data_IF_817952692951
#
_entry.id   IF_817952692951
#
_cell.length_a   1.000
_cell.length_b   1.000
_cell.length_c   1.000
_cell.angle_alpha   90.00
_cell.angle_beta   90.00
_cell.angle_gamma   90.00
#
_symmetry.space_group_name_H-M   'P 1'
#
loop_
_entity.id
_entity.type
_entity.pdbx_description
1 polymer ?
#
# COMPACT_ATOMS: atom_id res chain seq x y z
N UNK A 1 13.03 6.15 15.50
CA UNK A 1 11.50 6.05 16.03
C UNK A 1 10.84 7.38 16.48
N UNK A 2 11.77 7.94 17.33
CA UNK A 2 12.02 9.70 17.41
C UNK A 2 10.64 10.57 16.36
N UNK A 3 11.45 10.31 15.13
CA UNK A 3 11.50 10.70 13.78
C UNK A 3 9.88 10.07 13.44
N UNK A 4 9.77 8.73 13.76
CA UNK A 4 8.51 8.34 13.11
C UNK A 4 7.30 8.89 14.07
N UNK A 5 7.89 8.94 15.54
CA UNK A 5 6.80 9.20 16.20
C UNK A 5 6.29 10.93 16.30
N UNK A 6 7.07 11.86 15.85
CA UNK A 6 7.07 13.30 15.49
C UNK A 6 5.99 13.32 14.00
N UNK A 7 6.61 12.35 13.13
CA UNK A 7 5.73 12.58 12.03
C UNK A 7 4.28 11.93 12.02
N UNK A 8 3.97 11.14 12.75
CA UNK A 8 2.73 10.23 13.21
C UNK A 8 1.38 11.53 14.22
N UNK A 9 2.81 12.00 14.98
CA UNK A 9 1.69 13.19 16.05
C UNK A 9 1.58 14.33 14.97
N UNK A 10 2.57 14.56 14.10
CA UNK A 10 2.42 16.14 13.34
C UNK A 10 1.21 15.75 12.26
N UNK A 11 1.03 14.35 11.83
CA UNK A 11 0.03 14.09 10.57
C UNK A 11 -1.53 13.81 11.08
N UNK A 12 -1.22 12.38 11.24
CA UNK A 12 -2.35 11.70 12.20
C UNK A 12 -3.49 12.45 12.71
N UNK A 13 -3.09 13.19 14.20
CA UNK A 13 -3.28 13.77 15.15
C UNK A 13 -4.02 15.04 14.66
N UNK A 14 -4.20 15.38 13.39
CA UNK A 14 -4.68 16.88 12.67
C UNK A 14 -5.66 16.18 11.72
N UNK A 15 -6.35 15.16 11.69
CA UNK A 15 -6.94 14.32 10.25
C UNK A 15 -8.26 13.48 11.27
N UNK A 16 -9.07 13.48 10.30
CA UNK A 16 -10.37 12.78 10.36
C UNK A 16 -10.85 12.66 9.06
N UNK A 17 -11.23 11.41 9.29
CA UNK A 17 -11.95 10.33 7.86
C UNK A 17 -12.30 9.36 8.28
N UNK A 18 -13.32 8.70 7.50
CA UNK A 18 -13.84 7.36 8.15
C UNK A 18 -12.97 6.53 7.73
N UNK A 19 -12.40 6.58 6.31
CA UNK A 19 -11.27 5.32 5.74
C UNK A 19 -10.03 5.50 6.51
N UNK A 20 -9.96 6.76 7.56
CA UNK A 20 -8.07 6.62 8.19
C UNK A 20 -8.00 5.95 10.15
N UNK A 21 -7.60 5.43 10.16
CA UNK A 21 -7.16 5.41 11.61
C UNK A 21 -7.19 6.28 12.29
N UNK A 22 -8.00 6.59 13.51
CA UNK A 22 -7.73 8.05 14.83
C UNK A 22 -7.01 7.22 15.80
N UNK A 23 -5.86 8.62 15.57
CA UNK A 23 -5.14 8.55 16.99
C UNK A 23 -5.95 8.95 17.81
N UNK A 24 -6.03 8.63 18.87
CA UNK A 24 -6.28 9.83 20.25
C UNK A 24 -5.59 10.14 21.01
N UNK A 25 -4.06 9.37 21.44
CA UNK A 25 -3.59 10.21 21.90
C UNK A 25 -2.11 9.88 21.55
N UNK A 26 -0.61 10.16 22.66
CA UNK A 26 0.43 10.38 22.78
C UNK A 26 0.95 10.02 23.79
N UNK A 27 1.96 9.04 24.28
CA UNK A 27 2.46 9.34 25.69
C UNK A 27 4.19 9.45 25.36
N UNK A 28 4.68 10.75 25.97
CA UNK A 28 5.99 11.13 25.40
C UNK A 28 6.55 11.64 27.04
N UNK A 29 7.54 9.96 27.72
CA UNK A 29 7.73 9.96 29.19
C UNK A 29 9.47 9.38 28.82
N UNK A 30 10.49 9.93 29.57
CA UNK A 30 11.64 9.79 29.43
C UNK A 30 12.48 8.67 28.82
N UNK A 31 11.49 7.04 29.47
CA UNK A 31 11.49 5.99 29.00
C UNK A 31 10.32 5.36 28.18
N UNK A 32 9.92 5.82 28.16
CA UNK A 32 8.46 5.19 27.54
C UNK A 32 7.79 6.08 26.14
N UNK A 33 7.52 5.49 25.04
CA UNK A 33 7.29 6.22 23.98
C UNK A 33 6.02 5.14 23.40
N UNK A 34 4.69 5.82 23.20
CA UNK A 34 3.61 5.07 22.81
C UNK A 34 2.90 5.76 22.22
N UNK A 35 1.85 5.72 21.29
CA UNK A 35 0.51 5.42 20.76
C UNK A 35 -0.39 5.13 20.79
N UNK A 36 -2.03 6.17 20.83
CA UNK A 36 -2.90 5.45 21.48
C UNK A 36 -3.97 5.19 20.24
N UNK A 37 -4.38 4.25 19.53
CA UNK A 37 -5.03 4.59 18.46
C UNK A 37 -6.28 3.53 18.89
N UNK A 38 -7.95 4.10 17.74
CA UNK A 38 -8.82 3.58 18.18
C UNK A 38 -8.32 2.07 17.40
N UNK A 39 -8.96 0.89 18.17
CA UNK A 39 -8.92 -0.65 17.96
C UNK A 39 -9.60 -0.96 16.64
N UNK A 40 -8.89 -1.33 15.44
CA UNK A 40 -9.54 -1.97 14.55
C UNK A 40 -9.74 -3.47 14.45
N UNK A 41 -10.82 -4.09 14.92
CA UNK A 41 -11.36 -5.04 15.35
C UNK A 41 -11.08 -6.65 13.97
N UNK A 42 -11.08 -6.16 13.04
CA UNK A 42 -10.77 -7.25 11.98
C UNK A 42 -8.82 -7.45 11.47
N UNK A 43 -8.14 -6.32 12.20
CA UNK A 43 -6.79 -6.83 11.84
C UNK A 43 -6.94 -6.23 9.98
N UNK A 44 -5.53 -6.67 9.84
CA UNK A 44 -5.01 -6.24 8.53
C UNK A 44 -5.65 -6.71 7.60
N UNK A 45 -5.62 -6.06 6.10
CA UNK A 45 -6.25 -6.22 4.90
C UNK A 45 -5.30 -8.18 4.46
N UNK A 46 -3.95 -7.77 4.50
CA UNK A 46 -3.20 -9.05 4.51
C UNK A 46 -3.66 -10.33 4.92
N UNK A 47 -4.29 -10.51 6.28
CA UNK A 47 -5.12 -11.35 7.03
C UNK A 47 -6.00 -12.32 5.91
N UNK A 48 -6.59 -11.40 5.02
CA UNK A 48 -7.60 -12.04 4.07
C UNK A 48 -7.57 -12.32 2.54
N UNK A 49 -6.38 -11.68 2.45
CA UNK A 49 -5.78 -11.95 1.17
C UNK A 49 -4.42 -13.10 0.87
N UNK A 50 -3.96 -12.95 2.22
CA UNK A 50 -2.34 -14.34 1.77
C UNK A 50 -3.02 -15.05 3.45
N UNK A 51 -3.49 -14.66 4.50
CA UNK A 51 -3.37 -15.37 5.63
C UNK A 51 -4.65 -16.88 5.42
N UNK A 52 -4.38 -17.30 6.69
CA UNK A 52 -5.77 -18.17 6.63
C UNK A 52 -6.74 -17.98 6.55
N UNK A 53 -7.16 -16.55 6.23
CA UNK A 53 -8.87 -16.36 6.18
C UNK A 53 -9.04 -15.79 4.47
N UNK A 54 -8.40 -16.20 3.53
CA UNK A 54 -8.59 -16.31 2.63
C UNK A 54 -9.29 -16.90 2.00
N UNK A 55 -10.23 -16.18 1.21
CA UNK A 55 -11.93 -16.36 0.88
C UNK A 55 -12.62 -16.29 1.69
N UNK A 56 -12.52 -15.62 2.73
CA UNK A 56 -13.63 -15.23 3.93
C UNK A 56 -14.41 -14.21 3.06
N UNK A 57 -13.42 -13.00 2.21
CA UNK A 57 -14.18 -11.82 1.88
C UNK A 57 -14.61 -12.23 0.09
N UNK A 58 -16.02 -11.90 -0.42
CA UNK A 58 -16.05 -11.70 -1.64
C UNK A 58 -15.82 -11.05 -2.74
N UNK A 59 -15.47 -11.12 -3.93
CA UNK A 59 -14.74 -9.78 -3.63
C UNK A 59 -15.72 -7.89 -4.34
N UNK A 60 -16.71 -8.34 -4.69
CA UNK A 60 -17.75 -7.24 -4.30
C UNK A 60 -17.01 -6.53 -3.05
N UNK A 61 -16.90 -6.77 -2.08
CA UNK A 61 -16.21 -6.46 -0.36
C UNK A 61 -15.04 -6.12 -0.78
N UNK A 62 -14.15 -6.68 -1.29
CA UNK A 62 -12.54 -6.42 -1.35
C UNK A 62 -12.83 -5.20 -2.02
N UNK A 63 -13.93 -4.94 -3.36
CA UNK A 63 -13.95 -3.84 -4.45
C UNK A 63 -13.78 -2.51 -3.54
N UNK A 64 -15.43 -2.58 -2.95
CA UNK A 64 -16.00 -1.65 -1.46
C UNK A 64 -14.08 -1.02 -0.69
N UNK A 65 -13.64 -2.24 -0.32
CA UNK A 65 -12.21 -1.92 0.72
C UNK A 65 -11.28 -0.95 -0.35
N UNK A 66 -11.18 -1.49 -1.62
CA UNK A 66 -10.44 -0.62 -2.61
C UNK A 66 -10.92 0.75 -2.72
N UNK A 67 -12.09 1.12 -2.79
CA UNK A 67 -12.95 2.32 -2.55
C UNK A 67 -12.41 3.22 -1.76
N UNK A 68 -12.90 2.43 -0.07
CA UNK A 68 -12.86 3.33 1.08
C UNK A 68 -10.89 3.58 1.04
N UNK A 69 -10.24 2.93 0.62
CA UNK A 69 -8.70 3.07 1.06
C UNK A 69 -8.43 3.87 -0.14
N UNK A 70 -8.93 4.18 -1.46
CA UNK A 70 -8.70 5.32 -2.21
C UNK A 70 -9.36 6.77 -1.96
N UNK A 71 -10.40 6.72 -0.94
CA UNK A 71 -11.13 7.66 -0.30
C UNK A 71 -10.13 8.11 0.72
N UNK A 72 -9.63 7.23 0.99
CA UNK A 72 -8.89 8.07 2.33
C UNK A 72 -7.23 8.36 1.80
N UNK A 73 -6.91 7.88 0.98
CA UNK A 73 -6.01 8.53 0.32
C UNK A 73 -5.97 10.07 -0.17
N UNK A 74 -6.91 9.94 -1.31
CA UNK A 74 -7.30 11.16 -1.68
C UNK A 74 -7.76 12.29 -0.79
N UNK A 75 -8.26 12.10 0.27
CA UNK A 75 -8.65 13.09 1.68
C UNK A 75 -6.90 13.58 2.38
N UNK A 76 -5.73 12.82 2.27
CA UNK A 76 -4.58 12.83 2.47
C UNK A 76 -4.11 13.87 2.03
N UNK A 77 -4.39 13.06 0.91
CA UNK A 77 -3.54 14.19 -0.50
C UNK A 77 -3.99 15.34 -1.58
N UNK A 78 -5.38 15.65 -0.89
CA UNK A 78 -6.17 16.13 -1.81
C UNK A 78 -6.80 17.38 -0.56
N UNK A 79 -7.36 16.92 0.09
CA UNK A 79 -8.49 17.75 1.21
C UNK A 79 -7.79 18.19 2.69
N UNK A 80 -6.84 17.78 3.08
CA UNK A 80 -6.13 18.02 4.25
C UNK A 80 -5.59 19.45 4.07
N UNK A 81 -5.92 20.54 4.62
CA UNK A 81 -5.04 21.60 5.03
C UNK A 81 -3.41 21.50 4.29
N UNK A 82 -2.74 21.01 4.89
CA UNK A 82 -1.76 20.53 4.07
C UNK A 82 -1.09 19.30 3.69
N UNK A 83 -0.61 19.10 2.46
CA UNK A 83 -0.99 17.83 2.12
C UNK A 83 -0.44 16.68 2.70
N UNK A 84 -0.33 15.63 2.93
CA UNK A 84 -0.44 14.14 3.92
C UNK A 84 0.31 12.98 2.50
N UNK A 85 2.05 12.65 2.63
CA UNK A 85 2.04 12.02 2.13
C UNK A 85 2.37 10.69 2.42
N UNK A 86 1.66 9.36 2.79
CA UNK A 86 2.16 8.43 3.61
C UNK A 86 3.33 7.54 3.31
N UNK A 87 3.73 7.23 2.15
CA UNK A 87 4.57 6.41 2.03
C UNK A 87 4.51 5.00 1.62
N UNK A 88 3.94 4.71 2.99
CA UNK A 88 3.79 3.15 2.96
C UNK A 88 2.73 2.64 2.55
N UNK A 89 1.81 2.70 1.78
CA UNK A 89 0.37 1.70 1.24
C UNK A 89 0.68 0.76 1.22
N UNK A 90 -0.04 -0.48 1.88
CA UNK A 90 0.16 -2.16 0.98
C UNK A 90 -1.15 -2.28 2.33
N UNK A 91 -0.94 -3.74 1.86
CA UNK A 91 -2.18 -4.67 2.92
C UNK A 91 -1.99 -4.69 3.95
N UNK A 92 -0.69 -4.64 4.49
CA UNK A 92 -0.58 -4.32 6.39
C UNK A 92 -1.13 -3.92 6.51
N UNK A 93 -1.18 -2.41 6.16
CA UNK A 93 -1.51 -0.90 6.45
C UNK A 93 -2.65 -0.69 6.40
N UNK A 94 -3.79 -1.40 5.70
CA UNK A 94 -5.03 -1.37 5.82
C UNK A 94 -5.89 -2.11 6.85
N UNK A 95 -6.68 -1.46 7.79
CA UNK A 95 -7.04 -2.24 8.96
C UNK A 95 -8.61 -2.21 8.43
N UNK A 96 -9.09 -3.41 9.27
CA UNK A 96 -10.53 -3.65 8.66
C UNK A 96 -11.49 -3.53 10.04
N UNK A 97 -12.37 -2.83 9.87
CA UNK A 97 -13.21 -2.20 11.44
C UNK A 97 -14.16 -3.19 11.16
N UNK A 98 -15.31 -3.64 12.42
CA UNK A 98 -16.44 -4.68 12.42
C UNK A 98 -17.18 -4.71 11.19
N UNK A 99 -17.41 -4.06 10.41
CA UNK A 99 -18.42 -3.97 8.65
C UNK A 99 -17.18 -4.34 8.06
N UNK A 100 -15.90 -4.61 8.23
CA UNK A 100 -14.97 -4.68 7.13
C UNK A 100 -14.72 -3.22 5.78
N UNK A 101 -15.02 -2.30 6.81
CA UNK A 101 -14.40 -1.10 6.44
C UNK A 101 -13.81 -0.72 6.41
N UNK A 102 -12.53 -0.32 5.42
CA UNK A 102 -11.06 0.10 5.47
C UNK A 102 -10.64 1.67 6.21
N UNK A 103 -9.87 1.27 6.99
CA UNK A 103 -9.14 2.29 7.76
C UNK A 103 -7.56 2.37 7.45
N UNK A 104 -7.00 3.10 6.90
CA UNK A 104 -5.34 3.33 6.26
C UNK A 104 -4.48 3.81 8.06
N UNK A 105 -3.77 2.99 7.64
CA UNK A 105 -3.19 3.03 9.32
C UNK A 105 -1.40 3.23 8.90
N UNK A 106 -0.70 3.30 9.84
CA UNK A 106 1.04 3.41 9.74
C UNK A 106 1.50 4.77 9.17
N UNK A 107 1.25 5.63 10.22
CA UNK A 107 1.98 6.94 9.42
C UNK A 107 3.27 7.70 9.57
N UNK A 108 4.11 6.08 9.94
CA UNK A 108 5.02 6.44 10.72
C UNK A 108 6.16 7.23 9.59
N UNK A 109 5.77 6.65 8.82
CA UNK A 109 6.41 7.08 7.29
C UNK A 109 6.38 8.34 6.95
N UNK A 110 5.06 9.08 7.03
CA UNK A 110 4.26 9.67 6.38
C UNK A 110 4.50 11.38 6.77
N UNK A 111 4.56 12.67 6.10
CA UNK A 111 5.41 13.61 5.99
C UNK A 111 4.27 14.67 5.15
N UNK A 112 4.21 15.62 6.07
CA UNK A 112 3.59 17.01 5.32
C UNK A 112 4.09 17.81 4.22
N UNK A 113 3.60 17.97 3.31
CA UNK A 113 3.82 18.82 2.27
C UNK A 113 3.15 20.16 2.07
N UNK A 114 3.77 21.38 1.81
CA UNK A 114 2.87 22.53 1.78
C UNK A 114 2.66 21.83 -0.03
N UNK A 115 1.20 22.69 0.01
CA UNK A 115 0.38 22.86 -1.04
C UNK A 115 1.07 23.27 -2.56
N UNK A 116 1.93 24.16 -2.45
CA UNK A 116 2.53 24.81 -3.15
C UNK A 116 4.42 24.12 -3.51
N UNK A 117 4.59 23.07 -2.99
CA UNK A 117 6.10 22.44 -2.81
C UNK A 117 5.47 21.14 -3.25
N UNK A 118 5.17 20.74 -4.50
CA UNK A 118 4.78 19.58 -4.97
C UNK A 118 5.73 18.29 -4.82
N UNK A 119 7.47 18.80 -4.81
CA UNK A 119 8.43 18.17 -4.24
C UNK A 119 9.71 18.07 -3.14
N UNK A 120 8.74 16.84 -2.58
CA UNK A 120 9.89 16.47 -1.84
C UNK A 120 11.41 15.72 -2.11
N UNK A 121 12.57 16.52 -1.72
CA UNK A 121 13.97 16.24 -2.11
C UNK A 121 13.64 14.91 -0.65
N UNK A 122 13.70 13.56 -0.71
CA UNK A 122 14.10 12.98 -0.38
C UNK A 122 15.67 12.31 -0.26
N UNK A 123 16.57 12.34 0.95
CA UNK A 123 17.52 12.10 0.83
C UNK A 123 18.07 10.73 0.87
N UNK A 124 17.13 9.99 1.41
CA UNK A 124 16.98 8.57 1.62
C UNK A 124 15.71 8.13 1.48
N UNK A 125 15.66 6.82 0.74
CA UNK A 125 14.74 5.89 0.51
C UNK A 125 13.88 5.46 2.08
N UNK A 126 12.16 5.59 1.24
CA UNK A 126 11.49 5.79 2.29
C UNK A 126 9.92 4.49 1.83
N UNK A 127 9.52 3.44 2.63
CA UNK A 127 8.52 3.06 2.01
C UNK A 127 9.12 1.19 1.98
N UNK A 128 7.81 0.54 1.83
CA UNK A 128 8.42 -0.83 1.54
C UNK A 128 8.74 -1.77 -0.02
N UNK A 129 9.90 -1.91 -0.17
CA UNK A 129 10.07 -3.14 -1.09
C UNK A 129 8.99 -3.57 -1.96
N UNK A 130 9.04 -3.52 -3.11
CA UNK A 130 8.01 -3.73 -4.07
C UNK A 130 6.67 -2.97 -4.14
N UNK A 131 6.70 -2.68 -3.41
CA UNK A 131 4.87 -0.97 -2.83
C UNK A 131 5.58 0.05 -3.73
N UNK A 132 6.95 0.67 -3.30
CA UNK A 132 7.93 1.46 -3.19
C UNK A 132 7.79 2.60 -4.76
N UNK A 133 7.48 3.27 -5.21
CA UNK A 133 7.33 3.98 -7.31
C UNK A 133 8.75 3.87 -7.39
N UNK A 134 9.32 4.19 -8.78
CA UNK A 134 10.50 3.71 -8.97
C UNK A 134 11.18 5.01 -8.84
N UNK A 135 10.35 6.13 -8.98
CA UNK A 135 11.25 7.26 -8.01
C UNK A 135 11.93 7.36 -6.72
N UNK A 136 11.40 6.14 -5.86
CA UNK A 136 12.10 6.12 -4.64
C UNK A 136 13.49 5.95 -4.91
N UNK A 137 14.04 5.34 -5.42
CA UNK A 137 14.94 5.03 -5.86
C UNK A 137 16.35 5.62 -6.33
N UNK A 138 15.82 6.78 -6.71
CA UNK A 138 16.23 7.86 -7.79
C UNK A 138 16.49 9.33 -6.99
N UNK A 139 17.39 10.18 -7.72
CA UNK A 139 17.29 11.35 -7.59
C UNK A 139 16.52 12.51 -7.60
N UNK A 140 15.11 11.67 -8.19
CA UNK A 140 14.02 12.11 -8.46
C UNK A 140 13.16 13.16 -7.57
N UNK A 141 12.79 14.00 -7.62
CA UNK A 141 11.33 14.58 -6.91
C UNK A 141 10.30 13.43 -6.78
N UNK A 142 10.29 13.85 -5.28
CA UNK A 142 9.00 12.55 -5.00
C UNK A 142 8.28 13.46 -4.98
N UNK A 143 6.85 12.83 -5.11
CA UNK A 143 5.04 13.36 -4.89
C UNK A 143 4.50 12.44 -4.35
N UNK A 144 3.29 12.63 -4.26
CA UNK A 144 2.19 12.00 -3.72
C UNK A 144 1.81 11.23 -4.69
N UNK A 145 2.35 11.26 -5.71
CA UNK A 145 1.81 10.12 -7.08
C UNK A 145 2.63 9.11 -6.48
N UNK A 146 3.22 8.81 -5.52
CA UNK A 146 4.58 8.01 -5.20
C UNK A 146 3.27 6.80 -4.20
N UNK A 147 2.61 7.21 -3.49
CA UNK A 147 1.20 6.38 -2.76
C UNK A 147 0.20 5.74 -3.91
N UNK A 148 0.00 6.50 -5.07
CA UNK A 148 -0.72 6.35 -5.83
C UNK A 148 -0.01 4.95 -6.63
N UNK A 149 1.30 5.13 -7.04
CA UNK A 149 1.30 3.90 -7.87
C UNK A 149 1.54 2.58 -6.52
N UNK A 150 1.86 3.00 -5.04
CA UNK A 150 1.85 2.38 -4.09
C UNK A 150 0.06 1.17 -3.78
N UNK A 151 -0.25 2.09 -3.88
CA UNK A 151 -2.36 1.88 -4.34
C UNK A 151 -2.33 1.15 -5.24
N UNK A 152 -2.19 1.18 -6.30
CA UNK A 152 -2.03 0.20 -8.16
C UNK A 152 -1.22 -0.97 -7.33
N UNK A 153 -0.08 -1.14 -6.71
CA UNK A 153 0.50 -2.61 -6.50
C UNK A 153 -0.70 -2.88 -5.11
N UNK A 154 -1.46 -2.24 -4.41
CA UNK A 154 -2.31 -3.09 -3.36
C UNK A 154 -3.27 -3.47 -4.41
N UNK A 155 -4.01 -2.97 -5.30
CA UNK A 155 -5.04 -3.33 -6.53
C UNK A 155 -5.01 -5.00 -6.87
N UNK A 156 -3.17 -4.76 -7.23
CA UNK A 156 -2.62 -5.97 -8.12
C UNK A 156 -2.95 -7.17 -7.06
N UNK A 157 -2.61 -6.75 -5.67
CA UNK A 157 -2.56 -7.93 -4.51
C UNK A 157 -4.29 -8.18 -4.33
N UNK A 158 -4.83 -7.32 -4.25
CA UNK A 158 -6.50 -7.62 -4.43
C UNK A 158 -6.78 -8.56 -5.15
N UNK A 159 -7.19 -7.72 -6.55
CA UNK A 159 -7.66 -8.43 -7.34
C UNK A 159 -6.69 -10.31 -7.72
N UNK A 160 -5.33 -10.23 -7.48
CA UNK A 160 -5.39 -11.93 -7.88
C UNK A 160 -5.10 -12.88 -6.48
N UNK A 161 -5.58 -11.99 -5.21
CA UNK A 161 -5.79 -12.80 -4.25
C UNK A 161 -4.05 -13.27 -3.52
N UNK A 162 -3.07 -12.82 -4.00
CA UNK A 162 -1.86 -13.32 -3.70
C UNK A 162 -0.82 -12.36 -3.99
N UNK A 163 0.61 -12.08 -3.33
CA UNK A 163 1.63 -10.94 -3.42
C UNK A 163 1.92 -11.04 -4.72
N UNK A 164 2.29 -9.64 -4.88
CA UNK A 164 2.19 -8.74 -6.04
C UNK A 164 3.15 -9.81 -7.04
N UNK A 165 4.13 -10.32 -5.95
CA UNK A 165 5.81 -10.88 -6.86
C UNK A 165 5.66 -12.11 -5.82
N UNK A 166 5.23 -13.34 -6.23
CA UNK A 166 5.64 -14.82 -5.82
C UNK A 166 6.61 -15.78 -6.63
N UNK A 167 7.79 -16.21 -6.41
CA UNK A 167 8.73 -16.86 -7.06
C UNK A 167 8.53 -18.54 -7.51
N UNK A 168 6.87 -19.15 -6.16
CA UNK A 168 6.82 -20.11 -6.65
C UNK A 168 5.47 -20.81 -7.78
N UNK A 169 5.41 -19.72 -8.28
CA UNK A 169 4.49 -19.29 -10.07
C UNK A 169 5.78 -18.88 -11.30
N UNK A 170 5.21 -20.03 -12.18
CA UNK A 170 5.84 -19.82 -13.54
C UNK A 170 6.09 -18.16 -13.88
N UNK A 171 7.75 -18.04 -14.13
CA UNK A 171 8.16 -17.13 -14.68
C UNK A 171 7.13 -15.93 -15.06
N UNK A 172 6.89 -16.46 -15.63
CA UNK A 172 5.47 -15.17 -16.85
C UNK A 172 4.32 -14.43 -15.76
N UNK A 173 4.36 -15.64 -14.82
CA UNK A 173 3.20 -15.20 -13.76
C UNK A 173 3.71 -14.54 -12.10
N UNK A 174 5.37 -14.54 -12.40
CA UNK A 174 5.91 -14.41 -10.66
C UNK A 174 5.79 -13.27 -10.95
N UNK A 175 5.74 -11.47 -11.64
CA UNK A 175 5.19 -10.55 -11.02
C UNK A 175 3.68 -10.11 -11.78
N UNK A 176 3.06 -9.90 -11.21
CA UNK A 176 1.82 -9.93 -11.21
C UNK A 176 1.21 -8.82 -11.96
N UNK A 177 1.94 -7.31 -11.78
CA UNK A 177 1.59 -6.47 -12.54
C UNK A 177 1.69 -6.90 -13.96
N UNK A 178 2.92 -7.38 -14.37
CA UNK A 178 3.39 -7.47 -15.52
C UNK A 178 2.71 -8.46 -15.74
N UNK A 179 2.50 -9.48 -15.45
CA UNK A 179 1.44 -10.87 -16.24
C UNK A 179 -0.22 -10.26 -16.45
N UNK A 180 -0.74 -8.78 -15.84
CA UNK A 180 -1.83 -8.50 -15.54
C UNK A 180 -1.29 -7.55 -16.72
N UNK A 181 -0.41 -6.62 -17.19
CA UNK A 181 -0.33 -6.03 -18.57
C UNK A 181 -0.52 -6.83 -19.55
N UNK A 182 0.41 -7.81 -19.80
CA UNK A 182 0.59 -9.02 -20.61
C UNK A 182 -0.67 -9.35 -21.60
N UNK A 183 -1.96 -9.61 -20.39
CA UNK A 183 -3.12 -9.90 -20.82
C UNK A 183 -4.32 -9.06 -20.94
N UNK A 184 -3.74 -7.64 -20.20
CA UNK A 184 -4.49 -6.68 -20.85
C UNK A 184 -4.53 -6.53 -22.43
N UNK A 185 -3.10 -6.12 -22.54
CA UNK A 185 -2.39 -6.21 -24.27
C UNK A 185 -2.77 -6.77 -25.20
N UNK A 186 -3.02 -8.32 -24.82
CA UNK A 186 -3.72 -9.36 -25.61
C UNK A 186 -4.91 -9.26 -25.81
N UNK A 187 -5.92 -8.71 -24.92
CA UNK A 187 -7.48 -8.78 -24.57
C UNK A 187 -7.49 -9.48 -24.02
N UNK A 188 -6.84 -10.66 -23.46
CA UNK A 188 -7.14 -11.62 -22.15
C UNK A 188 -7.07 -11.93 -20.60
N UNK A 189 -7.62 -10.27 -20.66
CA UNK A 189 -7.43 -9.92 -19.37
C UNK A 189 -9.24 -10.94 -18.36
N UNK A 190 -9.79 -11.29 -18.80
CA UNK A 190 -11.09 -11.64 -18.42
C UNK A 190 -10.64 -13.62 -18.34
N UNK A 191 -9.74 -13.87 -19.19
CA UNK A 191 -8.93 -15.31 -18.79
C UNK A 191 -8.45 -15.13 -17.89
N UNK A 192 -7.60 -14.44 -17.65
CA UNK A 192 -6.43 -14.01 -16.59
C UNK A 192 -7.16 -14.30 -14.97
N UNK A 193 -8.22 -13.35 -15.31
CA UNK A 193 -9.16 -13.07 -13.97
C UNK A 193 -9.88 -14.34 -13.52
N UNK A 194 -10.38 -15.55 -14.73
CA UNK A 194 -11.04 -16.44 -14.05
C UNK A 194 -9.91 -17.59 -13.64
N UNK A 195 -8.60 -17.44 -13.84
CA UNK A 195 -7.46 -18.13 -13.56
C UNK A 195 -7.43 -17.65 -11.84
N UNK A 196 -7.71 -16.12 -11.33
CA UNK A 196 -7.69 -15.97 -10.64
C UNK A 196 -8.73 -16.51 -9.47
N UNK A 197 -9.38 -17.58 -9.91
CA UNK A 197 -10.80 -17.27 -9.21
C UNK A 197 -11.88 -16.70 -8.93
N UNK A 198 -11.67 -15.41 -9.96
CA UNK A 198 -13.16 -14.18 -10.36
C UNK A 198 -14.46 -15.00 -10.82
N UNK A 199 -15.45 -15.26 -10.11
CA UNK A 199 -16.71 -15.10 -10.67
C UNK A 199 -17.11 -14.39 -11.55
N UNK A 200 -18.15 -14.85 -12.88
CA UNK A 200 -18.63 -13.97 -13.91
C UNK A 200 -19.17 -12.71 -13.39
N UNK A 201 -20.10 -12.78 -11.93
CA UNK A 201 -20.59 -11.37 -11.85
C UNK A 201 -19.85 -10.61 -11.63
N UNK A 202 -18.47 -10.80 -10.85
CA UNK A 202 -17.61 -9.55 -10.73
C UNK A 202 -16.28 -9.55 -11.66
N UNK A 203 -16.48 -10.06 -12.75
CA UNK A 203 -15.60 -10.09 -13.74
C UNK A 203 -15.30 -7.96 -14.04
N UNK A 204 -16.42 -7.68 -14.09
CA UNK A 204 -16.67 -6.62 -14.73
C UNK A 204 -15.90 -5.26 -13.68
N UNK A 205 -15.93 -5.79 -12.18
CA UNK A 205 -15.27 -4.44 -11.46
C UNK A 205 -14.02 -5.57 -11.68
N UNK A 206 -13.34 -6.52 -11.70
CA UNK A 206 -12.17 -6.71 -11.69
C UNK A 206 -11.46 -6.36 -12.69
N UNK A 207 -11.98 -6.24 -14.15
CA UNK A 207 -11.46 -5.44 -15.31
C UNK A 207 -10.70 -3.97 -15.08
N UNK A 208 -12.10 -3.75 -14.62
CA UNK A 208 -11.86 -2.21 -13.77
C UNK A 208 -11.05 -2.20 -12.91
N UNK A 209 -11.12 -2.65 -11.91
CA UNK A 209 -9.94 -2.60 -11.12
C UNK A 209 -8.56 -2.76 -11.65
N UNK A 210 -8.26 -3.46 -12.69
CA UNK A 210 -7.42 -3.79 -13.10
C UNK A 210 -6.77 -2.74 -13.99
N UNK A 211 -7.55 -2.30 -14.97
CA UNK A 211 -7.17 -0.79 -15.84
C UNK A 211 -6.68 0.47 -14.52
N UNK A 212 -7.69 0.40 -13.40
CA UNK A 212 -7.21 1.27 -12.31
C UNK A 212 -5.82 1.08 -12.03
N UNK A 213 -5.28 0.17 -11.81
CA UNK A 213 -4.11 -0.73 -11.22
C UNK A 213 -3.21 -0.10 -12.23
N UNK A 214 -3.11 -0.51 -13.67
CA UNK A 214 -1.89 -0.07 -14.64
C UNK A 214 -2.12 1.59 -14.66
N UNK A 215 -3.39 2.44 -14.80
CA UNK A 215 -2.88 3.24 -14.31
C UNK A 215 -1.94 4.10 -13.24
N UNK A 216 -2.31 3.81 -12.15
CA UNK A 216 -1.57 4.17 -10.86
C UNK A 216 -0.36 3.40 -11.38
N UNK A 217 0.12 2.56 -11.24
CA UNK A 217 1.48 1.87 -11.62
C UNK A 217 2.42 2.68 -12.95
N UNK A 218 2.08 3.68 -13.62
CA UNK A 218 2.76 4.44 -14.41
C UNK A 218 3.59 4.40 -13.84
N UNK A 219 5.25 4.23 -15.18
CA UNK A 219 6.70 4.71 -14.54
C UNK A 219 6.92 6.24 -13.99
N UNK A 220 6.16 7.15 -14.92
CA UNK A 220 6.14 8.91 -14.53
C UNK A 220 4.89 8.75 -13.98
N UNK A 221 5.44 9.69 -12.27
CA UNK A 221 4.39 10.15 -11.98
C UNK A 221 3.40 11.12 -12.45
N UNK A 222 3.50 11.89 -13.23
CA UNK A 222 2.82 12.29 -13.56
C UNK A 222 1.76 11.51 -14.13
N UNK A 223 1.89 10.63 -15.01
CA UNK A 223 0.92 10.21 -16.09
C UNK A 223 -0.17 9.21 -15.11
N UNK A 224 0.37 8.97 -13.71
CA UNK A 224 -0.51 8.46 -12.58
C UNK A 224 -1.82 9.46 -12.22
N UNK A 225 -2.91 9.20 -12.22
CA UNK A 225 -4.09 9.93 -11.52
C UNK A 225 -4.19 10.23 -10.71
N UNK A 226 -4.99 11.25 -10.51
CA UNK A 226 -4.98 11.88 -8.83
C UNK A 226 -5.72 10.85 -7.96
N UNK A 227 -6.01 10.42 -6.70
CA UNK A 227 -6.56 9.56 -6.04
C UNK A 227 -8.36 9.99 -5.84
N UNK A 228 -8.37 11.36 -5.87
CA UNK A 228 -10.33 11.68 -6.34
C UNK A 228 -10.48 10.80 -7.91
N UNK A 229 -9.40 10.99 -8.48
CA UNK A 229 -9.84 10.23 -10.25
C UNK A 229 -9.65 9.05 -9.96
N UNK A 230 -9.05 8.33 -9.33
CA UNK A 230 -8.96 6.88 -8.91
C UNK A 230 -10.32 6.38 -8.25
N UNK A 231 -10.48 7.09 -7.00
CA UNK A 231 -11.93 6.80 -6.68
C UNK A 231 -12.92 6.36 -7.69
N UNK A 232 -13.27 7.80 -8.44
CA UNK A 232 -14.25 7.62 -9.66
C UNK A 232 -14.17 6.95 -10.57
N UNK A 233 -13.10 6.51 -10.70
CA UNK A 233 -12.57 5.53 -11.72
C UNK A 233 -12.78 4.20 -10.97
N UNK A 234 -12.74 3.96 -10.00
CA UNK A 234 -13.41 2.83 -9.18
C UNK A 234 -15.27 2.54 -8.88
N UNK A 235 -15.03 3.91 -9.00
CA UNK A 235 -16.78 3.81 -8.23
C UNK A 235 -17.95 3.96 -9.59
N UNK A 236 -17.17 3.39 -11.06
CA UNK A 236 -17.78 3.44 -12.30
C UNK A 236 -18.28 4.73 -12.50
N UNK A 237 -18.12 5.80 -12.00
CA UNK A 237 -18.80 7.58 -12.29
C UNK A 237 -17.69 7.85 -13.93
N UNK A 238 -16.49 7.25 -13.86
CA UNK A 238 -15.89 7.92 -14.99
C UNK A 238 -15.71 6.85 -16.50
N UNK A 239 -15.45 6.85 -17.44
CA UNK A 239 -14.98 5.72 -18.21
C UNK A 239 -13.41 5.43 -18.07
N UNK A 240 -12.82 4.05 -18.27
CA UNK A 240 -11.34 4.02 -18.36
C UNK A 240 -10.82 3.98 -19.68
N UNK A 241 -10.32 4.42 -20.08
CA UNK A 241 -9.38 4.78 -21.20
C UNK A 241 -8.39 3.97 -21.15
N UNK A 242 -7.93 2.93 -22.00
CA UNK A 242 -6.90 2.19 -22.31
C UNK A 242 -5.74 2.65 -21.32
N UNK A 243 -5.01 1.82 -20.33
CA UNK A 243 -3.81 2.82 -19.88
C UNK A 243 -2.47 2.08 -21.14
N UNK A 244 -1.28 3.28 -20.93
CA UNK A 244 -0.58 2.62 -21.97
C UNK A 244 0.68 1.82 -20.90
N UNK A 245 1.75 1.35 -21.54
CA UNK A 245 2.20 0.09 -21.51
C UNK A 245 3.03 0.94 -20.08
N UNK A 246 2.98 0.54 -18.39
CA UNK A 246 3.43 1.37 -16.86
C UNK A 246 4.73 0.81 -17.08
N UNK A 247 5.94 -0.10 -17.57
CA UNK A 247 7.11 -0.77 -17.16
C UNK A 247 8.16 -0.14 -18.23
N UNK A 248 7.62 0.70 -19.03
CA UNK A 248 9.26 1.36 -20.25
C UNK A 248 10.37 1.52 -19.74
N UNK A 249 11.02 1.95 -18.31
CA UNK A 249 12.13 1.70 -17.96
C UNK A 249 12.45 0.52 -17.11
N UNK A 250 11.69 -0.07 -16.87
CA UNK A 250 12.22 -1.37 -15.82
C UNK A 250 12.31 -2.70 -16.71
N UNK A 251 12.44 -2.99 -18.02
CA UNK A 251 12.57 -3.56 -18.74
C UNK A 251 14.34 -3.38 -19.48
N UNK A 252 14.24 -2.17 -19.67
CA UNK A 252 15.93 -1.73 -19.62
C UNK A 252 17.32 -2.43 -18.72
N UNK A 253 16.40 -3.08 -17.56
CA UNK A 253 17.30 -3.55 -16.54
C UNK A 253 17.23 -4.89 -16.22
N UNK A 254 17.63 -6.09 -16.89
CA UNK A 254 17.99 -7.29 -16.57
C UNK A 254 19.15 -7.23 -15.59
N UNK A 255 19.23 -8.21 -14.51
CA UNK A 255 20.41 -7.61 -13.76
C UNK A 255 21.47 -8.85 -14.15
N UNK A 256 22.56 -8.52 -14.65
CA UNK A 256 23.70 -9.41 -15.31
C UNK A 256 24.21 -9.78 -14.39
N UNK A 257 23.95 -10.67 -13.76
CA UNK A 257 24.35 -11.85 -12.71
C UNK A 257 25.95 -12.39 -13.37
N UNK A 258 26.71 -11.45 -13.80
CA UNK A 258 28.41 -12.15 -14.32
C UNK A 258 29.30 -11.55 -13.63
N UNK A 259 30.16 -11.92 -12.79
CA UNK A 259 31.05 -11.71 -12.26
C UNK A 259 31.04 -10.11 -12.09
N UNK A 260 32.03 -9.20 -10.94
CA UNK A 260 33.26 -10.28 -9.75
C UNK A 260 33.32 -9.54 -8.49
N UNK A 261 33.76 -10.45 -7.43
CA UNK A 261 34.46 -9.59 -6.47
C UNK A 261 33.74 -9.91 -5.01
N UNK A 262 34.11 -10.61 -4.03
CA UNK A 262 34.37 -10.41 -2.75
C UNK A 262 34.79 -9.09 -2.19
N UNK A 263 34.06 -8.75 -1.28
CA UNK A 263 34.15 -8.36 -0.09
C UNK A 263 32.66 -8.45 0.63
N UNK A 264 33.72 -9.83 2.08
CA UNK A 264 33.21 -9.89 3.35
C UNK A 264 32.57 -8.82 4.16
N UNK A 265 31.17 -8.97 4.44
CA UNK A 265 30.52 -8.33 5.45
C UNK A 265 30.47 -9.27 6.37
N UNK A 266 30.84 -9.58 7.43
CA UNK A 266 30.71 -10.27 8.68
C UNK A 266 29.35 -9.86 9.29
N UNK A 267 28.59 -11.03 9.41
CA UNK A 267 27.16 -10.90 10.25
C UNK A 267 27.67 -11.13 11.73
N UNK A 268 27.56 -10.43 12.68
CA UNK A 268 27.70 -10.90 13.64
C UNK A 268 26.09 -11.16 14.33
N UNK A 269 26.11 -12.13 14.76
CA UNK A 269 24.92 -12.69 15.59
C UNK A 269 25.34 -12.71 16.51
N UNK A 270 23.80 -11.91 17.43
CA UNK A 270 23.77 -11.87 19.02
C UNK A 270 22.20 -12.75 19.08
N UNK A 271 22.60 -13.58 20.41
CA UNK A 271 21.21 -15.00 19.70
C UNK A 271 19.88 -13.84 20.59
N UNK A 272 18.71 -14.68 20.12
CA UNK A 272 17.75 -14.57 20.54
C UNK A 272 17.16 -15.00 22.29
N UNK A 273 17.00 -14.27 23.13
CA UNK A 273 16.88 -15.30 24.06
C UNK A 273 14.85 -14.69 24.23
N UNK A 274 14.35 -16.12 24.40
CA UNK A 274 12.94 -16.33 24.56
C UNK A 274 12.60 -15.94 25.73
N UNK A 275 11.77 -14.75 26.28
CA UNK A 275 10.79 -14.86 27.38
C UNK A 275 10.11 -13.68 26.83
N UNK A 276 8.84 -13.41 27.04
CA UNK A 276 7.79 -12.37 27.23
C UNK A 276 6.44 -12.72 27.24
N UNK A 277 5.93 -13.32 27.95
CA UNK A 277 4.61 -13.55 28.11
C UNK A 277 3.74 -12.19 27.88
N UNK A 278 3.04 -12.23 26.80
CA UNK A 278 1.73 -11.40 26.48
C UNK A 278 0.74 -11.40 27.58
N UNK A 279 0.76 -10.63 28.53
CA UNK A 279 -1.28 -10.08 28.56
C UNK A 279 -1.77 -9.46 27.66
N UNK A 280 -2.91 -9.78 27.41
CA UNK A 280 -3.70 -8.75 26.45
C UNK A 280 -5.12 -8.39 27.45
N UNK A 281 -5.14 -7.28 28.49
CA UNK A 281 -5.60 -6.68 29.16
C UNK A 281 -7.00 -6.48 28.13
N UNK A 282 -8.61 -7.07 28.21
CA UNK A 282 -9.43 -6.54 27.38
C UNK A 282 -9.56 -5.14 27.70
N UNK A 283 -9.31 -4.04 27.08
CA UNK A 283 -9.71 -2.64 27.24
C UNK A 283 -10.31 -2.49 25.56
N UNK A 284 -11.05 -1.49 24.99
CA UNK A 284 -11.84 -0.86 24.26
C UNK A 284 -10.82 -0.13 23.68
N UNK A 285 -9.68 -0.23 23.90
CA UNK A 285 -8.38 0.56 22.92
C UNK A 285 -7.30 -0.30 22.94
N UNK A 286 -6.43 -0.52 21.91
CA UNK A 286 -5.17 -0.98 21.32
C UNK A 286 -4.30 0.03 21.98
N UNK A 287 -3.83 -0.22 22.58
CA UNK A 287 -2.44 0.67 23.23
C UNK A 287 -1.14 -0.36 23.00
N UNK A 288 -0.59 0.27 22.09
CA UNK A 288 0.73 -0.19 21.53
C UNK A 288 2.07 0.35 22.49
N UNK A 289 2.35 -0.61 23.91
CA UNK A 289 3.80 -0.01 24.30
C UNK A 289 4.67 -0.57 23.59
N UNK A 290 5.90 0.12 23.35
CA UNK A 290 7.44 -0.46 23.43
C UNK A 290 7.89 0.42 24.40
N UNK A 291 8.39 -1.32 25.37
CA UNK A 291 9.78 -1.45 26.42
C UNK A 291 11.15 -1.86 25.59
N UNK A 292 11.52 -0.66 25.71
CA UNK A 292 13.39 -0.79 25.82
C UNK A 292 14.24 -1.70 26.10
#
# INVERSE_FOLDING_TARGET
MEEQLKAEIGTIGRTYHVNLVRLYGFCFHWDKRALVYEFVENGSLSKYLFGSQNQDIELGKLHEIAIGTAKGIAYLHEECQQRIIHYDIKPENVLLDLNLGPKVADFGLAKLCSRGSNVSVNTNFRGTVGYAAPEMWKPYPVTHKCDVYSFGILLFEIIGRRRHFDDNCNESQQWFPKWTWNKFENNELSVMLSLCGIEEKDKEKAERMSKVALWCVQYSPNDRPLMSTVVKMLEGEIEISPPPFPFQNLESRKPSFADSDTTSWQTESSGVNEQNTFQIEKSTYSVFTFTF
#
